data_IF_185992743807
#
_entry.id   IF_185992743807
#
_cell.length_a   1.000
_cell.length_b   1.000
_cell.length_c   1.000
_cell.angle_alpha   90.00
_cell.angle_beta   90.00
_cell.angle_gamma   90.00
#
_symmetry.space_group_name_H-M   'P 1'
#
loop_
_entity.id
_entity.type
_entity.pdbx_description
1 polymer ?
#
# COMPACT_ATOMS: atom_id res chain seq x y z
N UNK A 1 -20.48 53.63 41.03
CA UNK A 1 -19.96 52.86 40.28
C UNK A 1 -21.23 53.07 38.93
N UNK A 2 -20.53 54.50 37.96
CA UNK A 2 -21.46 54.80 37.31
C UNK A 2 -20.99 53.92 36.27
N UNK A 3 -21.85 52.83 35.61
CA UNK A 3 -21.87 52.18 33.89
C UNK A 3 -22.47 53.10 33.60
N UNK A 4 -20.85 53.90 32.61
CA UNK A 4 -21.97 54.44 31.18
C UNK A 4 -22.25 53.26 30.01
N UNK A 5 -23.49 53.77 29.63
CA UNK A 5 -24.05 53.11 28.35
C UNK A 5 -23.71 53.77 27.75
N UNK A 6 -22.38 53.64 27.24
CA UNK A 6 -22.15 53.76 25.73
C UNK A 6 -23.28 52.90 24.84
N UNK A 7 -23.77 53.73 23.95
CA UNK A 7 -24.31 53.15 22.49
C UNK A 7 -23.62 52.10 22.26
N UNK A 8 -24.34 50.78 21.40
CA UNK A 8 -23.23 49.72 20.91
C UNK A 8 -23.61 50.26 19.89
N UNK A 9 -23.52 51.43 19.28
CA UNK A 9 -23.07 51.86 17.88
C UNK A 9 -21.83 52.93 17.70
N UNK A 10 -21.78 52.60 19.50
CA UNK A 10 -20.45 54.15 19.23
C UNK A 10 -19.61 52.93 19.29
N UNK A 11 -19.36 52.15 20.69
CA UNK A 11 -18.73 50.77 20.43
C UNK A 11 -18.35 50.05 19.60
N UNK A 12 -19.05 50.01 18.44
CA UNK A 12 -18.96 49.02 17.15
C UNK A 12 -17.96 49.95 16.13
N UNK A 13 -18.38 51.24 16.39
CA UNK A 13 -17.98 52.27 15.33
C UNK A 13 -16.50 52.34 15.26
N UNK A 14 -16.31 52.70 16.87
CA UNK A 14 -14.40 52.35 17.34
C UNK A 14 -13.91 51.01 17.22
N UNK A 15 -14.15 50.21 17.64
CA UNK A 15 -14.07 49.14 17.42
C UNK A 15 -13.57 48.06 15.83
N UNK A 16 -14.49 48.93 15.08
CA UNK A 16 -14.66 48.02 13.49
C UNK A 16 -13.15 47.79 12.92
N UNK A 17 -12.39 48.15 13.26
CA UNK A 17 -11.28 47.95 12.20
C UNK A 17 -10.31 46.86 12.91
N UNK A 18 -10.85 46.78 14.61
CA UNK A 18 -9.97 45.29 14.88
C UNK A 18 -10.82 44.51 14.65
N UNK A 19 -11.98 44.06 14.53
CA UNK A 19 -12.48 43.35 14.03
C UNK A 19 -13.15 42.98 12.60
N UNK A 20 -12.27 43.80 11.87
CA UNK A 20 -11.94 44.00 10.04
C UNK A 20 -10.84 43.26 10.08
N UNK A 21 -9.50 43.93 10.66
CA UNK A 21 -8.11 43.17 11.11
C UNK A 21 -8.61 41.19 11.60
N UNK A 22 -9.41 41.26 12.39
CA UNK A 22 -9.29 39.68 13.21
C UNK A 22 -9.99 38.67 12.65
N UNK A 23 -11.17 39.27 12.08
CA UNK A 23 -12.11 38.04 11.10
C UNK A 23 -11.65 38.35 9.31
N UNK A 24 -11.16 38.81 8.92
CA UNK A 24 -11.02 39.35 7.44
C UNK A 24 -9.83 38.87 7.35
N UNK A 25 -8.82 38.80 8.01
CA UNK A 25 -7.55 38.45 7.87
C UNK A 25 -7.64 36.53 7.63
N UNK A 26 -8.33 36.10 8.20
CA UNK A 26 -8.43 35.09 8.64
C UNK A 26 -8.82 34.38 7.55
N UNK A 27 -10.48 35.26 7.14
CA UNK A 27 -11.32 34.76 5.81
C UNK A 27 -10.45 34.83 4.23
N UNK A 28 -9.66 35.92 4.71
CA UNK A 28 -9.13 35.99 3.38
C UNK A 28 -7.80 35.10 3.28
N UNK A 29 -7.39 34.61 4.09
CA UNK A 29 -6.15 33.63 3.96
C UNK A 29 -6.81 31.78 3.63
N UNK A 30 -8.52 31.89 4.06
CA UNK A 30 -9.04 30.81 3.89
C UNK A 30 -9.58 30.84 2.11
N UNK A 31 -10.04 31.97 2.00
CA UNK A 31 -10.62 32.05 0.48
C UNK A 31 -9.47 31.56 -0.61
N UNK A 32 -8.54 32.22 -0.10
CA UNK A 32 -6.82 32.24 -0.90
C UNK A 32 -6.49 30.60 -1.31
N UNK A 33 -6.46 30.14 0.23
CA UNK A 33 -6.30 28.14 0.17
C UNK A 33 -7.16 28.00 -0.29
N UNK A 34 -8.66 27.99 -0.20
CA UNK A 34 -9.75 27.33 -0.98
C UNK A 34 -9.86 27.20 -2.56
N UNK A 35 -9.22 28.91 -3.09
CA UNK A 35 -8.62 29.03 -4.66
C UNK A 35 -8.04 28.56 -4.92
N UNK A 36 -6.61 28.33 -4.32
CA UNK A 36 -5.72 27.80 -5.26
C UNK A 36 -5.76 25.53 -4.72
N UNK A 37 -6.43 25.23 -3.77
CA UNK A 37 -7.13 23.92 -3.55
C UNK A 37 -7.80 23.60 -5.02
N UNK A 38 -8.70 23.76 -5.27
CA UNK A 38 -9.94 23.94 -5.76
C UNK A 38 -10.12 24.40 -7.10
N UNK A 39 -9.24 25.60 -7.65
CA UNK A 39 -8.69 26.05 -9.11
C UNK A 39 -7.20 25.55 -9.46
N UNK A 40 -6.08 25.69 -8.72
CA UNK A 40 -4.71 25.20 -9.01
C UNK A 40 -4.47 24.02 -8.06
N UNK A 41 -5.23 23.24 -8.29
CA UNK A 41 -4.52 21.71 -7.37
C UNK A 41 -2.80 21.10 -7.97
N UNK A 42 -2.95 21.71 -8.89
CA UNK A 42 -1.69 21.02 -9.76
C UNK A 42 -0.52 22.25 -9.39
N UNK A 43 -0.24 23.13 -8.67
CA UNK A 43 0.61 24.10 -8.09
C UNK A 43 1.10 23.31 -6.72
N UNK A 44 0.35 22.56 -6.11
CA UNK A 44 0.66 22.07 -4.86
C UNK A 44 0.62 20.56 -5.21
N UNK A 45 -0.34 19.81 -5.88
CA UNK A 45 -0.54 18.50 -6.08
C UNK A 45 0.26 17.81 -7.18
N UNK A 46 1.03 17.30 -6.97
CA UNK A 46 1.93 16.80 -8.47
C UNK A 46 1.09 15.02 -8.45
N UNK A 47 0.68 14.47 -9.73
CA UNK A 47 0.62 13.39 -9.68
C UNK A 47 1.21 12.40 -8.98
N UNK A 48 1.17 11.36 -8.58
CA UNK A 48 2.11 9.48 -8.17
C UNK A 48 2.79 9.79 -9.49
N UNK A 49 4.10 9.37 -8.95
CA UNK A 49 4.70 9.17 -10.33
C UNK A 49 4.49 7.74 -11.43
N UNK A 50 3.56 6.91 -10.39
CA UNK A 50 3.25 5.62 -10.82
C UNK A 50 3.69 4.53 -10.36
N UNK A 51 3.29 3.20 -10.82
CA UNK A 51 3.83 1.94 -10.05
C UNK A 51 5.41 2.04 -9.73
N UNK A 52 5.79 1.69 -8.51
CA UNK A 52 7.29 1.20 -8.14
C UNK A 52 7.50 0.15 -8.31
N UNK A 53 7.00 -0.83 -8.80
CA UNK A 53 7.54 -2.25 -9.04
C UNK A 53 6.09 -2.83 -9.46
N UNK A 54 6.22 -4.14 -10.18
CA UNK A 54 4.90 -4.76 -10.49
C UNK A 54 5.38 -6.53 -10.30
N UNK A 55 4.42 -7.24 -9.76
CA UNK A 55 4.74 -8.55 -10.13
C UNK A 55 4.02 -9.62 -10.96
N UNK A 56 4.57 -10.15 -11.78
CA UNK A 56 4.05 -10.43 -12.99
C UNK A 56 3.55 -12.61 -12.89
N UNK A 57 2.67 -12.66 -12.84
CA UNK A 57 2.63 -14.01 -12.17
C UNK A 57 2.69 -14.52 -13.83
N UNK A 58 2.12 -14.58 -15.06
CA UNK A 58 2.43 -15.16 -16.03
C UNK A 58 3.57 -15.66 -16.51
N UNK A 59 4.52 -14.57 -16.66
CA UNK A 59 5.88 -14.33 -16.76
C UNK A 59 7.17 -14.85 -15.68
N UNK A 60 6.59 -14.66 -14.28
CA UNK A 60 7.42 -15.11 -13.20
C UNK A 60 8.33 -14.01 -12.78
N UNK A 61 8.39 -13.03 -14.05
CA UNK A 61 9.40 -11.69 -13.69
C UNK A 61 8.65 -10.40 -12.57
N UNK A 62 9.69 -9.94 -11.62
CA UNK A 62 9.71 -9.04 -11.26
C UNK A 62 10.49 -7.39 -12.42
N UNK A 63 9.16 -6.89 -11.92
CA UNK A 63 9.75 -5.38 -13.38
C UNK A 63 9.97 -3.99 -11.45
N UNK A 64 10.81 -2.93 -11.58
CA UNK A 64 11.34 -2.64 -11.08
C UNK A 64 11.11 -0.59 -11.66
N UNK A 65 10.64 0.04 -11.30
CA UNK A 65 10.38 1.34 -12.20
C UNK A 65 11.26 2.43 -11.91
N UNK A 66 12.27 2.97 -12.23
CA UNK A 66 13.44 3.44 -11.45
C UNK A 66 12.90 5.00 -12.59
N UNK A 67 12.52 5.66 -11.78
CA UNK A 67 12.11 7.72 -12.02
C UNK A 67 13.63 8.15 -11.84
N UNK A 68 13.87 7.64 -11.14
CA UNK A 68 15.69 9.12 -11.46
C UNK A 68 16.24 8.38 -12.61
N UNK A 69 16.34 7.51 -12.99
CA UNK A 69 16.87 6.77 -14.23
C UNK A 69 18.07 8.06 -14.77
N UNK A 70 18.97 8.19 -13.79
CA UNK A 70 20.02 8.89 -13.97
C UNK A 70 20.23 10.43 -13.86
N UNK A 71 19.02 10.69 -13.63
CA UNK A 71 18.31 12.50 -14.48
C UNK A 71 17.55 11.97 -15.44
N UNK A 72 17.66 11.31 -16.15
CA UNK A 72 16.91 11.05 -17.34
C UNK A 72 15.60 11.33 -17.45
N UNK A 73 15.19 10.56 -16.33
CA UNK A 73 13.11 10.90 -16.58
C UNK A 73 13.27 12.76 -16.85
N UNK A 74 13.48 13.57 -15.96
CA UNK A 74 13.58 14.89 -15.69
C UNK A 74 14.03 15.24 -16.96
N UNK A 75 15.01 14.70 -17.80
CA UNK A 75 15.18 15.54 -19.12
C UNK A 75 14.38 14.78 -20.25
N UNK A 76 13.79 13.79 -20.03
CA UNK A 76 13.62 13.05 -21.85
C UNK A 76 12.21 12.59 -20.81
N UNK A 77 11.76 12.33 -19.79
CA UNK A 77 10.64 11.87 -19.74
C UNK A 77 10.66 9.83 -19.42
N UNK A 78 11.94 9.65 -20.00
CA UNK A 78 12.13 7.88 -20.04
C UNK A 78 11.78 7.81 -18.67
N UNK A 79 10.91 6.79 -18.05
CA UNK A 79 11.00 5.68 -17.09
C UNK A 79 12.69 4.51 -17.28
N UNK A 80 13.04 4.45 -16.40
CA UNK A 80 13.92 3.41 -16.06
C UNK A 80 12.73 1.88 -16.25
N UNK A 81 13.13 0.92 -16.43
CA UNK A 81 13.04 -0.53 -16.14
C UNK A 81 13.48 -1.59 -15.85
N UNK A 82 13.65 -1.93 -14.54
CA UNK A 82 14.71 -3.08 -14.10
C UNK A 82 13.77 -4.63 -13.84
N UNK A 83 14.34 -5.36 -14.92
CA UNK A 83 13.27 -6.83 -14.74
C UNK A 83 14.35 -7.88 -13.94
N UNK A 84 13.81 -8.60 -13.31
CA UNK A 84 14.68 -9.64 -12.62
C UNK A 84 13.28 -10.90 -12.57
N UNK A 85 13.63 -12.35 -12.56
CA UNK A 85 12.97 -13.23 -12.27
C UNK A 85 12.49 -13.39 -10.99
N UNK A 86 11.48 -13.58 -10.31
CA UNK A 86 10.94 -14.02 -8.97
C UNK A 86 11.84 -14.73 -7.97
N UNK A 87 12.66 -15.59 -8.81
CA UNK A 87 13.20 -16.94 -7.80
C UNK A 87 14.53 -16.55 -7.61
N UNK A 88 14.57 -15.14 -8.05
CA UNK A 88 16.11 -14.41 -7.81
C UNK A 88 16.29 -13.58 -6.62
N UNK A 89 15.11 -13.14 -5.79
CA UNK A 89 14.50 -12.33 -4.54
C UNK A 89 14.19 -12.81 -3.48
N UNK A 90 15.45 -12.61 -2.25
CA UNK A 90 14.72 -13.13 -1.45
C UNK A 90 14.27 -12.46 -0.36
N UNK A 91 13.36 -13.12 0.50
CA UNK A 91 12.71 -12.37 1.38
C UNK A 91 13.15 -11.61 2.84
N UNK A 92 13.19 -10.70 3.08
CA UNK A 92 13.78 -10.04 4.43
C UNK A 92 12.92 -9.67 5.22
N UNK A 93 12.53 -10.15 6.61
CA UNK A 93 11.98 -9.89 7.43
C UNK A 93 12.53 -8.46 8.14
N UNK A 94 12.56 -6.88 7.44
CA UNK A 94 13.48 -6.03 8.41
C UNK A 94 12.45 -5.75 9.63
N UNK A 95 13.35 -5.26 11.24
CA UNK A 95 13.05 -5.26 12.13
C UNK A 95 13.48 -3.34 12.35
N UNK A 96 12.58 -2.75 12.45
CA UNK A 96 13.05 -1.52 12.93
C UNK A 96 12.31 -0.49 14.06
N UNK A 97 12.49 0.70 14.94
CA UNK A 97 11.94 1.31 15.72
C UNK A 97 10.88 2.43 14.97
N UNK A 98 9.42 2.21 15.48
CA UNK A 98 8.93 3.59 15.81
C UNK A 98 9.26 4.59 16.06
N UNK A 99 8.58 5.65 16.14
CA UNK A 99 8.61 7.12 16.78
C UNK A 99 8.89 6.79 18.46
N UNK A 100 7.91 5.71 19.09
CA UNK A 100 8.14 5.35 20.33
C UNK A 100 8.83 4.51 21.07
N UNK A 101 10.17 4.00 19.98
CA UNK A 101 11.05 2.91 20.30
C UNK A 101 10.21 1.40 20.38
N UNK A 102 8.90 1.19 19.91
CA UNK A 102 8.41 -0.14 19.47
C UNK A 102 9.15 -0.53 18.34
N UNK A 103 9.03 -2.08 18.14
CA UNK A 103 9.80 -2.84 17.13
C UNK A 103 8.63 -3.14 16.18
N UNK A 104 9.35 -2.53 15.19
CA UNK A 104 8.02 -2.95 13.89
C UNK A 104 8.92 -3.83 12.99
N UNK A 105 7.65 -5.12 12.41
CA UNK A 105 8.17 -5.61 11.09
C UNK A 105 7.89 -5.10 9.97
N UNK A 106 8.33 -5.46 9.18
CA UNK A 106 8.12 -5.07 7.48
C UNK A 106 9.14 -6.28 6.76
N UNK A 107 8.07 -6.61 5.43
CA UNK A 107 8.44 -7.30 4.41
C UNK A 107 8.88 -6.52 3.47
N UNK A 108 10.63 -7.15 3.43
CA UNK A 108 11.06 -6.63 1.94
C UNK A 108 11.52 -7.84 0.90
N UNK A 109 11.54 -7.33 -0.39
CA UNK A 109 12.62 -8.50 -1.36
C UNK A 109 13.75 -7.87 -1.27
N UNK A 110 14.89 -8.41 -1.22
CA UNK A 110 16.53 -7.92 -1.89
C UNK A 110 16.53 -8.83 -3.15
N UNK A 111 17.28 -8.19 -3.99
CA UNK A 111 17.51 -9.05 -5.08
C UNK A 111 18.95 -9.27 -4.80
N UNK A 112 19.17 -11.05 -5.03
CA UNK A 112 20.09 -11.88 -4.74
C UNK A 112 21.99 -10.99 -5.03
N UNK A 113 21.88 -10.74 -6.77
CA UNK A 113 22.99 -10.57 -7.51
C UNK A 113 23.05 -8.73 -7.73
N UNK A 114 21.84 -8.07 -7.30
CA UNK A 114 21.43 -6.39 -7.50
C UNK A 114 21.62 -6.20 -6.33
N UNK A 115 21.93 -4.78 -6.37
CA UNK A 115 21.73 -4.00 -5.16
C UNK A 115 19.91 -3.22 -5.83
N UNK A 116 18.75 -4.24 -5.15
CA UNK A 116 17.81 -4.17 -5.68
C UNK A 116 16.78 -3.93 -4.24
N UNK A 117 15.78 -3.52 -3.33
CA UNK A 117 15.35 -3.41 -2.70
C UNK A 117 13.81 -2.97 -2.53
N UNK A 118 12.80 -4.05 -2.27
CA UNK A 118 11.21 -3.56 -3.11
C UNK A 118 11.08 -3.67 -1.55
N UNK A 119 10.24 -2.65 -1.01
CA UNK A 119 9.54 -2.58 0.28
C UNK A 119 7.67 -2.73 -0.19
N UNK A 120 7.55 -4.01 0.55
CA UNK A 120 6.09 -4.11 0.53
C UNK A 120 5.54 -3.81 1.98
N UNK A 121 6.20 -2.76 2.37
CA UNK A 121 5.41 -2.38 3.72
C UNK A 121 4.06 -1.37 3.57
N UNK A 122 3.93 -1.19 2.04
CA UNK A 122 2.48 -0.47 2.12
C UNK A 122 1.46 -1.36 1.26
N UNK A 123 1.82 -2.87 1.66
CA UNK A 123 0.39 -3.84 1.09
C UNK A 123 -0.64 -4.31 2.46
N UNK A 124 0.59 -4.28 3.57
CA UNK A 124 -0.21 -4.71 4.99
C UNK A 124 0.61 -3.77 6.20
N UNK A 125 -0.73 -3.48 7.01
CA UNK A 125 -0.42 -2.74 7.83
C UNK A 125 0.81 -3.05 8.89
N UNK A 126 2.02 -1.99 8.72
CA UNK A 126 3.18 -2.37 9.38
C UNK A 126 2.92 -2.38 11.25
N UNK A 127 3.57 -3.50 11.81
CA UNK A 127 2.90 -3.52 13.04
C UNK A 127 4.18 -4.71 13.77
N UNK A 128 3.98 -4.70 15.32
CA UNK A 128 5.27 -5.40 15.85
C UNK A 128 4.94 -7.19 16.15
N UNK A 129 3.96 -7.13 15.09
CA UNK A 129 3.69 -8.26 15.13
C UNK A 129 4.30 -9.14 13.67
N UNK A 130 5.64 -9.59 13.67
CA UNK A 130 5.87 -10.54 12.44
C UNK A 130 5.05 -11.23 11.94
N UNK A 131 4.25 -11.90 11.88
CA UNK A 131 3.38 -13.14 11.37
C UNK A 131 2.57 -12.51 9.55
N UNK A 132 2.18 -11.42 10.27
CA UNK A 132 1.60 -10.25 8.86
C UNK A 132 2.37 -10.00 7.83
N UNK A 133 3.69 -10.17 8.19
CA UNK A 133 4.77 -9.84 7.02
C UNK A 133 5.11 -11.40 6.32
N UNK A 134 4.89 -11.84 7.29
CA UNK A 134 5.36 -13.42 6.81
C UNK A 134 3.78 -14.51 6.08
N UNK A 135 2.80 -13.93 6.43
CA UNK A 135 1.76 -14.18 5.96
C UNK A 135 1.86 -13.44 4.16
N UNK A 136 2.18 -12.26 3.96
CA UNK A 136 2.21 -11.64 2.82
C UNK A 136 3.51 -11.94 2.18
N UNK A 137 4.66 -13.35 2.78
CA UNK A 137 5.50 -13.11 1.89
C UNK A 137 5.07 -14.67 1.62
N UNK A 138 4.04 -15.62 2.33
CA UNK A 138 3.09 -17.13 1.93
C UNK A 138 2.00 -16.68 0.15
N UNK A 139 1.99 -15.29 0.45
CA UNK A 139 0.71 -15.00 -0.17
C UNK A 139 1.66 -14.92 -2.13
N UNK A 140 2.52 -13.83 -1.57
CA UNK A 140 3.32 -13.51 -2.64
C UNK A 140 4.03 -14.89 -3.27
N UNK A 141 4.14 -15.39 -2.71
CA UNK A 141 4.82 -16.94 -3.43
C UNK A 141 3.73 -17.83 -3.72
N UNK A 142 2.18 -17.73 -3.68
CA UNK A 142 1.06 -18.68 -3.95
C UNK A 142 0.75 -18.03 -5.51
N UNK A 143 0.83 -16.27 -5.27
CA UNK A 143 0.29 -15.72 -6.69
C UNK A 143 1.53 -15.67 -7.34
N UNK A 144 2.52 -16.08 -7.23
CA UNK A 144 3.53 -16.13 -8.53
C UNK A 144 3.83 -17.31 -8.83
N UNK A 145 3.66 -18.12 -8.08
CA UNK A 145 3.12 -20.16 -8.60
C UNK A 145 2.15 -20.11 -8.98
N UNK A 146 2.55 -20.58 -10.64
CA UNK A 146 1.49 -20.99 -11.77
C UNK A 146 0.43 -22.23 -11.56
N UNK A 147 1.38 -23.09 -10.81
CA UNK A 147 0.56 -24.49 -10.25
C UNK A 147 -0.25 -24.64 -9.45
N UNK A 148 -0.30 -23.81 -8.34
CA UNK A 148 -1.94 -23.74 -7.67
C UNK A 148 -2.66 -22.16 -8.40
N UNK A 149 -4.32 -22.53 -7.86
CA UNK A 149 -4.93 -21.52 -8.07
C UNK A 149 -4.36 -20.05 -7.61
N UNK A 150 -4.79 -19.14 -7.83
CA UNK A 150 -4.91 -17.89 -7.56
C UNK A 150 -4.87 -17.53 -5.90
N UNK A 151 -4.52 -17.05 -5.16
CA UNK A 151 -5.35 -16.52 -3.66
C UNK A 151 -6.18 -16.23 -3.84
N UNK A 152 -7.25 -16.30 -3.14
CA UNK A 152 -8.51 -16.00 -2.99
C UNK A 152 -8.67 -14.53 -2.20
N UNK A 153 -9.24 -14.00 -2.56
CA UNK A 153 -9.18 -12.51 -2.42
C UNK A 153 -10.72 -12.04 -2.89
N UNK A 154 -11.41 -11.17 -2.68
CA UNK A 154 -12.29 -10.37 -2.67
C UNK A 154 -12.31 -9.87 -4.51
N UNK A 155 -11.16 -8.93 -3.48
CA UNK A 155 -10.88 -8.09 -5.53
C UNK A 155 -10.33 -9.12 -6.73
N UNK A 156 -9.78 -10.09 -6.28
CA UNK A 156 -9.20 -11.41 -7.21
C UNK A 156 -10.56 -11.62 -8.21
N UNK A 157 -11.90 -11.83 -7.69
CA UNK A 157 -12.92 -13.04 -7.78
C UNK A 157 -13.24 -11.86 -9.38
N UNK A 158 -13.48 -11.08 -9.74
CA UNK A 158 -13.41 -10.71 -11.29
C UNK A 158 -12.13 -11.00 -11.76
N UNK A 159 -11.03 -11.85 -12.07
CA UNK A 159 -10.06 -11.71 -12.51
C UNK A 159 -9.55 -13.36 -12.75
N UNK A 160 -10.40 -14.25 -11.62
CA UNK A 160 -10.44 -15.44 -11.63
C UNK A 160 -10.23 -16.30 -12.88
N UNK A 161 -11.15 -16.04 -13.99
CA UNK A 161 -11.45 -16.72 -14.87
C UNK A 161 -10.48 -16.32 -16.16
N UNK A 162 -9.67 -15.45 -15.94
CA UNK A 162 -8.13 -15.00 -16.77
C UNK A 162 -7.16 -16.17 -16.50
N UNK A 163 -7.11 -16.73 -15.59
CA UNK A 163 -5.89 -17.83 -14.71
C UNK A 163 -6.48 -18.69 -15.14
N UNK A 164 -6.08 -19.69 -16.23
CA UNK A 164 -6.27 -21.32 -16.85
C UNK A 164 -6.28 -22.11 -15.25
N UNK A 165 -5.36 -21.84 -14.78
CA UNK A 165 -5.14 -22.84 -13.91
C UNK A 165 -6.20 -22.39 -12.18
N UNK A 166 -6.46 -21.36 -12.22
CA UNK A 166 -7.85 -20.88 -11.34
C UNK A 166 -8.83 -21.27 -12.38
N UNK A 167 -9.22 -21.22 -13.45
CA UNK A 167 -10.29 -21.76 -13.81
C UNK A 167 -10.44 -23.28 -14.08
N UNK A 168 -9.61 -23.56 -14.14
CA UNK A 168 -9.95 -25.15 -13.80
C UNK A 168 -10.36 -25.59 -12.29
N UNK A 169 -9.55 -25.28 -11.68
CA UNK A 169 -9.58 -25.55 -10.44
C UNK A 169 -11.14 -25.17 -9.63
N UNK A 170 -11.66 -23.94 -10.10
CA UNK A 170 -13.46 -23.31 -9.85
C UNK A 170 -14.24 -24.14 -10.48
N UNK A 171 -13.72 -24.49 -12.17
CA UNK A 171 -14.42 -25.84 -12.40
C UNK A 171 -14.58 -27.15 -11.80
N UNK A 172 -13.78 -27.88 -11.71
CA UNK A 172 -13.20 -28.58 -10.97
C UNK A 172 -14.30 -28.59 -9.52
N UNK A 173 -14.33 -27.92 -8.49
CA UNK A 173 -14.44 -27.68 -7.41
C UNK A 173 -16.43 -26.97 -7.53
N UNK A 174 -16.66 -26.40 -8.50
CA UNK A 174 -17.68 -25.90 -8.87
C UNK A 174 -18.09 -24.96 -8.05
N UNK A 175 -16.88 -23.76 -7.95
CA UNK A 175 -16.95 -22.52 -7.28
C UNK A 175 -17.68 -21.48 -7.21
N UNK A 176 -18.80 -20.76 -6.66
CA UNK A 176 -19.49 -19.59 -7.77
C UNK A 176 -18.79 -18.58 -7.82
N UNK A 177 -19.29 -17.87 -8.94
CA UNK A 177 -18.36 -17.01 -9.54
C UNK A 177 -18.55 -15.32 -8.68
N UNK A 178 -19.43 -15.22 -8.05
CA UNK A 178 -19.55 -13.82 -7.17
C UNK A 178 -19.69 -14.99 -5.74
N UNK A 179 -18.56 -15.61 -5.22
CA UNK A 179 -18.90 -16.38 -3.91
C UNK A 179 -18.72 -14.82 -2.41
N UNK A 180 -17.51 -13.78 -2.88
CA UNK A 180 -17.44 -12.95 -2.12
C UNK A 180 -18.84 -11.75 -1.97
N UNK A 181 -19.76 -11.57 -2.96
CA UNK A 181 -20.49 -10.51 -3.21
C UNK A 181 -21.78 -11.09 -2.14
N UNK A 182 -22.13 -12.81 -2.79
CA UNK A 182 -23.07 -13.39 -2.29
C UNK A 182 -23.13 -14.15 -0.64
N UNK A 183 -21.53 -13.30 -0.63
CA UNK A 183 -21.68 -14.08 0.99
C UNK A 183 -22.19 -12.92 2.45
N UNK A 184 -22.73 -13.81 3.11
CA UNK A 184 -23.22 -13.06 4.38
C UNK A 184 -22.45 -12.65 5.10
N UNK A 185 -22.66 -11.23 6.00
CA UNK A 185 -21.97 -10.61 6.92
C UNK A 185 -21.40 -11.95 7.89
N UNK A 186 -22.01 -12.40 8.85
CA UNK A 186 -21.27 -13.38 9.51
C UNK A 186 -20.47 -14.66 9.15
N UNK A 187 -20.93 -15.35 8.01
CA UNK A 187 -20.03 -16.14 7.41
C UNK A 187 -18.79 -15.72 6.99
N UNK A 188 -19.06 -13.94 6.12
CA UNK A 188 -17.71 -13.51 6.24
C UNK A 188 -16.71 -12.92 7.42
N UNK A 189 -17.07 -12.48 8.55
CA UNK A 189 -16.86 -12.01 9.83
C UNK A 189 -16.12 -13.51 9.86
N UNK A 190 -16.85 -14.68 9.83
CA UNK A 190 -15.89 -16.10 10.71
C UNK A 190 -15.26 -16.93 9.72
N UNK A 191 -14.84 -16.48 7.94
CA UNK A 191 -13.51 -16.43 7.31
C UNK A 191 -12.42 -15.63 7.46
N UNK A 192 -12.97 -14.17 7.68
CA UNK A 192 -12.00 -13.32 8.27
C UNK A 192 -11.03 -14.06 9.62
N UNK A 193 -12.09 -13.94 10.43
CA UNK A 193 -11.28 -14.30 11.93
C UNK A 193 -11.31 -15.87 11.88
N UNK A 194 -10.82 -16.93 10.88
CA UNK A 194 -10.20 -17.78 10.59
C UNK A 194 -9.40 -17.52 10.22
N UNK A 195 -8.99 -17.00 9.08
CA UNK A 195 -7.95 -16.31 8.33
C UNK A 195 -7.20 -15.56 9.41
N UNK A 196 -6.98 -14.90 10.46
CA UNK A 196 -6.77 -14.12 11.28
C UNK A 196 -5.92 -15.25 12.00
N UNK A 197 -6.63 -15.99 12.68
CA UNK A 197 -6.28 -17.41 13.37
C UNK A 197 -4.58 -18.02 12.68
N UNK A 198 -5.32 -18.48 11.58
CA UNK A 198 -4.14 -19.34 10.60
C UNK A 198 -2.52 -18.07 10.53
N UNK A 199 -2.83 -16.92 10.42
CA UNK A 199 -1.88 -15.90 10.81
C UNK A 199 -0.81 -15.64 11.86
N UNK A 200 -1.72 -16.16 12.81
CA UNK A 200 -1.25 -15.82 14.15
C UNK A 200 -0.21 -17.18 14.67
N UNK A 201 -1.23 -18.47 13.59
CA UNK A 201 0.08 -19.58 13.63
C UNK A 201 1.00 -20.15 12.90
N UNK A 202 1.33 -19.08 12.13
CA UNK A 202 1.57 -18.84 10.60
C UNK A 202 3.33 -19.77 11.29
N UNK A 203 3.85 -20.68 10.42
CA UNK A 203 5.14 -21.01 10.61
C UNK A 203 6.09 -20.97 9.22
N UNK A 204 5.93 -19.80 9.26
CA UNK A 204 6.79 -19.56 7.80
C UNK A 204 8.46 -19.50 7.86
N UNK A 205 8.86 -19.27 9.29
CA UNK A 205 10.11 -19.15 9.70
C UNK A 205 10.63 -20.19 10.00
N UNK A 206 9.85 -21.62 10.27
CA UNK A 206 10.63 -22.66 10.17
C UNK A 206 10.52 -23.76 8.84
N UNK A 207 10.06 -23.38 7.93
CA UNK A 207 9.55 -23.73 6.62
C UNK A 207 10.78 -23.89 5.97
N UNK A 208 11.62 -25.16 5.34
CA UNK A 208 12.80 -24.50 4.36
C UNK A 208 12.38 -23.38 3.23
N UNK A 209 13.65 -23.33 2.59
CA UNK A 209 13.15 -21.62 1.80
C UNK A 209 13.48 -22.70 0.34
N UNK A 210 12.26 -22.69 -0.33
CA UNK A 210 12.21 -22.85 -1.59
C UNK A 210 12.32 -22.61 -2.55
N UNK A 211 12.99 -21.48 -2.37
CA UNK A 211 13.92 -20.68 -4.11
C UNK A 211 15.57 -21.05 -3.32
N UNK A 212 15.74 -21.87 -2.34
CA UNK A 212 17.02 -22.27 -2.36
C UNK A 212 17.46 -23.53 -3.49
N UNK A 213 16.16 -24.41 -4.20
CA UNK A 213 15.95 -25.01 -4.77
C UNK A 213 16.14 -24.92 -6.36
N UNK A 214 16.60 -23.24 -6.82
CA UNK A 214 16.56 -22.39 -7.98
C UNK A 214 17.78 -21.61 -8.10
N UNK A 215 18.40 -22.13 -6.78
CA UNK A 215 19.50 -20.49 -6.95
C UNK A 215 20.82 -21.70 -5.97
N UNK A 216 21.86 -21.20 -6.42
CA UNK A 216 23.34 -21.80 -5.37
C UNK A 216 23.33 -20.54 -4.20
N UNK A 217 23.88 -20.96 -3.10
CA UNK A 217 24.39 -20.08 -1.85
C UNK A 217 25.90 -19.84 -2.36
N UNK A 218 26.34 -18.66 -2.88
CA UNK A 218 28.00 -18.65 -2.16
C UNK A 218 27.68 -18.35 -1.24
N UNK A 219 28.78 -19.23 -0.11
CA UNK A 219 28.98 -19.01 1.08
C UNK A 219 30.09 -17.70 0.86
#
# INVERSE_FOLDING_TARGET
MSITSQSWQQHTSEHISFYVVLTGTPLLCWALGALVVYKFPRLWVKPSRGPLWELNRRTGLVTLFDYDNNGAYKKHGTIGEITAPFHEFDAYLVSFPDRQGLMMHKLVLGHRYRDILIDFGALVSIGPAHQLPCALWDFIQNYMDTRNPLPDLPRYEEYRHLDPTTADYDRLYARPPRLWIDMGDELFKAYVQDMLIRIDNITTLQRPNQMARHVEYVD
#
